data_IF_143319679561
#
_entry.id   IF_143319679561
#
_cell.length_a   1.000
_cell.length_b   1.000
_cell.length_c   1.000
_cell.angle_alpha   90.00
_cell.angle_beta   90.00
_cell.angle_gamma   90.00
#
_symmetry.space_group_name_H-M   'P 1'
#
loop_
_entity.id
_entity.type
_entity.pdbx_description
1 polymer ?
#
# COMPACT_ATOMS: atom_id res chain seq x y z
N UNK A 1 12.02 -8.85 0.53
CA UNK A 1 12.71 -7.36 0.34
C UNK A 1 13.54 -7.27 1.98
N UNK A 2 14.76 -6.53 1.62
CA UNK A 2 15.75 -6.49 2.68
C UNK A 2 15.31 -4.76 3.87
N UNK A 3 15.36 -4.68 4.85
CA UNK A 3 15.07 -3.55 5.42
C UNK A 3 15.56 -2.16 5.10
N UNK A 4 16.88 -2.06 3.95
CA UNK A 4 17.70 -1.08 3.42
C UNK A 4 16.32 -0.39 2.48
N UNK A 5 15.96 -1.59 1.32
CA UNK A 5 15.12 -1.01 0.41
C UNK A 5 13.45 -0.44 1.46
N UNK A 6 13.29 -1.30 2.15
CA UNK A 6 11.80 -1.18 3.00
C UNK A 6 11.64 0.28 3.40
N UNK A 7 12.83 0.76 4.65
CA UNK A 7 12.61 2.06 4.89
C UNK A 7 12.19 3.23 3.56
N UNK A 8 13.46 3.58 2.94
CA UNK A 8 12.98 4.66 1.58
C UNK A 8 11.33 3.96 1.71
N UNK A 9 10.98 3.46 0.61
CA UNK A 9 10.01 3.59 0.58
C UNK A 9 8.95 3.82 1.67
N UNK A 10 9.03 3.38 2.80
CA UNK A 10 7.41 3.84 3.71
C UNK A 10 7.69 5.21 3.65
N UNK A 11 9.06 6.08 3.95
CA UNK A 11 9.17 7.38 4.48
C UNK A 11 8.31 7.84 2.95
N UNK A 12 8.87 7.34 1.65
CA UNK A 12 8.01 7.80 0.87
C UNK A 12 6.82 8.07 0.20
N UNK A 13 6.06 6.62 0.85
CA UNK A 13 4.41 6.50 1.00
C UNK A 13 4.07 7.71 1.69
N UNK A 14 4.23 7.73 3.10
CA UNK A 14 4.03 8.63 4.25
C UNK A 14 3.58 10.12 3.63
N UNK A 15 5.01 10.59 2.70
CA UNK A 15 5.34 11.69 1.63
C UNK A 15 3.69 11.70 0.76
N UNK A 16 3.38 10.48 0.12
CA UNK A 16 2.76 10.46 -1.03
C UNK A 16 1.09 10.67 -0.60
N UNK A 17 1.25 9.85 0.57
CA UNK A 17 -0.23 9.86 0.91
C UNK A 17 -1.02 11.48 1.30
N UNK A 18 -2.18 11.14 0.97
CA UNK A 18 -3.38 12.33 0.78
C UNK A 18 -4.81 12.12 0.71
N UNK A 19 -5.29 13.09 0.95
CA UNK A 19 -7.00 13.06 0.38
C UNK A 19 -7.42 12.20 -0.99
N UNK A 20 -6.16 12.86 -2.02
CA UNK A 20 -6.10 12.65 -2.86
C UNK A 20 -6.37 11.06 -3.53
N UNK A 21 -5.48 10.13 -2.90
CA UNK A 21 -4.50 8.86 -2.96
C UNK A 21 -5.79 7.59 -1.75
N UNK A 22 -6.48 8.78 -0.85
CA UNK A 22 -7.71 8.11 -0.69
C UNK A 22 -8.79 9.07 0.03
N UNK A 23 -9.97 8.77 0.17
CA UNK A 23 -11.25 9.93 0.90
C UNK A 23 -11.45 9.86 1.84
N UNK A 24 -10.61 8.65 2.25
CA UNK A 24 -10.26 8.38 4.09
C UNK A 24 -9.68 9.12 4.95
N UNK A 25 -8.28 9.75 4.51
CA UNK A 25 -7.04 10.31 4.49
C UNK A 25 -7.84 11.27 5.45
N UNK A 26 -6.67 11.24 6.22
CA UNK A 26 -6.77 12.42 7.43
C UNK A 26 -5.48 12.68 7.94
N UNK A 27 -4.65 13.74 8.53
CA UNK A 27 -3.72 14.06 9.03
C UNK A 27 -3.05 13.06 10.08
N UNK A 28 -4.23 12.82 11.09
CA UNK A 28 -4.09 11.66 12.44
C UNK A 28 -4.18 10.41 11.97
N UNK A 29 -4.40 10.00 11.09
CA UNK A 29 -4.57 8.43 10.40
C UNK A 29 -4.34 9.00 8.66
N UNK A 30 -2.75 9.39 8.21
CA UNK A 30 -2.62 9.50 6.96
C UNK A 30 -2.48 7.78 6.39
N UNK A 31 -2.55 6.40 6.82
CA UNK A 31 -2.80 5.23 5.87
C UNK A 31 -4.10 4.80 5.70
N UNK A 32 -5.00 5.38 6.41
CA UNK A 32 -6.25 5.00 6.27
C UNK A 32 -6.98 5.30 5.12
N UNK A 33 -7.74 3.73 4.68
CA UNK A 33 -7.75 3.54 3.32
C UNK A 33 -6.94 3.65 2.37
N UNK A 34 -5.71 3.36 2.71
CA UNK A 34 -4.53 3.43 1.55
C UNK A 34 -3.94 1.77 1.13
N UNK A 35 -4.72 0.70 1.86
CA UNK A 35 -4.24 -0.73 1.62
C UNK A 35 -4.56 -0.88 0.29
N UNK A 36 -5.06 -1.11 -0.45
CA UNK A 36 -5.66 -1.54 -2.02
C UNK A 36 -4.40 -0.53 -2.67
N UNK A 37 -4.80 0.50 -2.65
CA UNK A 37 -3.71 1.12 -3.78
C UNK A 37 -2.10 0.91 -3.30
N UNK A 38 -1.81 0.57 -2.10
CA UNK A 38 -0.64 0.84 -1.82
C UNK A 38 -0.04 -0.68 -1.85
N UNK A 39 -0.69 -1.67 -1.63
CA UNK A 39 -0.85 -2.85 -1.88
C UNK A 39 -0.34 -2.78 -4.08
N UNK A 40 -1.08 -2.67 -4.47
CA UNK A 40 -1.13 -2.29 -6.13
C UNK A 40 0.61 -1.70 -6.37
N UNK A 41 0.73 -0.77 -5.94
CA UNK A 41 2.03 -0.19 -6.19
C UNK A 41 3.35 -0.73 -5.74
N UNK A 42 3.36 -0.85 -4.71
CA UNK A 42 4.47 -1.86 -4.11
C UNK A 42 4.54 -3.01 -4.52
N UNK A 43 3.61 -4.16 -5.29
CA UNK A 43 3.85 -4.89 -5.96
C UNK A 43 4.08 -4.33 -7.40
N UNK A 44 4.13 -3.42 -8.06
CA UNK A 44 4.55 -2.77 -9.10
C UNK A 44 6.04 -2.36 -8.91
N UNK A 45 6.45 -1.80 -7.54
CA UNK A 45 7.81 -1.37 -7.62
C UNK A 45 8.50 -2.81 -6.94
N UNK A 46 8.61 -3.77 -6.28
CA UNK A 46 9.06 -4.86 -5.71
C UNK A 46 9.17 -6.34 -6.16
N UNK A 47 7.67 -6.15 -7.08
CA UNK A 47 6.98 -7.67 -7.35
C UNK A 47 6.74 -8.30 -6.04
N UNK A 48 6.48 -9.65 -6.02
CA UNK A 48 5.93 -10.42 -4.88
C UNK A 48 4.03 -10.78 -5.42
N UNK A 49 3.36 -10.98 -4.18
CA UNK A 49 2.20 -11.32 -4.10
C UNK A 49 1.46 -10.31 -3.12
N UNK A 50 0.42 -10.53 -3.69
CA UNK A 50 -0.75 -9.34 -2.43
C UNK A 50 -1.41 -10.36 -2.23
N UNK A 51 -1.02 -10.57 -0.76
CA UNK A 51 -2.47 -11.04 0.24
C UNK A 51 -3.44 -9.87 1.03
N UNK A 52 -4.26 -10.51 1.85
CA UNK A 52 -5.27 -10.05 2.46
C UNK A 52 -5.11 -10.57 3.67
N UNK A 53 -6.22 -9.93 4.92
CA UNK A 53 -6.57 -10.13 6.06
C UNK A 53 -7.92 -9.81 6.24
N UNK A 54 -8.67 -10.07 7.27
CA UNK A 54 -9.69 -9.59 7.49
C UNK A 54 -9.59 -8.87 8.64
N UNK A 55 -10.05 -7.64 8.93
CA UNK A 55 -10.12 -6.48 9.73
C UNK A 55 -11.79 -6.20 10.58
N UNK A 56 -12.27 -6.89 11.08
CA UNK A 56 -13.65 -6.52 11.54
C UNK A 56 -14.47 -6.80 10.58
N UNK A 57 -15.39 -5.96 9.42
CA UNK A 57 -16.29 -6.39 8.38
C UNK A 57 -15.45 -5.91 6.49
N UNK A 58 -14.15 -5.30 7.19
CA UNK A 58 -13.04 -5.09 6.11
C UNK A 58 -12.12 -5.75 5.43
N UNK A 59 -11.62 -5.79 3.88
CA UNK A 59 -10.93 -6.70 3.63
C UNK A 59 -9.57 -5.74 4.17
N UNK A 60 -8.58 -5.92 4.52
CA UNK A 60 -7.26 -5.04 4.19
C UNK A 60 -6.13 -5.80 3.46
N UNK A 61 -5.30 -5.08 2.49
CA UNK A 61 -4.35 -5.67 1.73
C UNK A 61 -2.87 -5.43 1.82
N UNK A 62 -2.12 -6.13 1.86
CA UNK A 62 -0.64 -5.96 1.71
C UNK A 62 -0.04 -7.23 0.80
N UNK A 63 1.54 -7.03 0.77
CA UNK A 63 1.70 -7.43 0.03
C UNK A 63 3.17 -8.56 0.79
N UNK A 64 3.43 -9.78 0.14
CA UNK A 64 4.30 -10.91 0.36
C UNK A 64 5.09 -10.73 -0.63
N UNK A 65 7.18 -10.14 -0.24
CA UNK A 65 7.91 -10.06 -1.50
C UNK A 65 9.14 -10.74 -0.65
N UNK A 66 9.72 -11.96 -1.44
CA UNK A 66 10.73 -12.75 -0.87
C UNK A 66 10.24 -13.55 0.18
N UNK A 67 9.07 -14.32 0.15
CA UNK A 67 8.76 -14.84 1.07
C UNK A 67 8.23 -13.81 3.04
N UNK A 68 8.48 -12.51 2.70
CA UNK A 68 8.45 -11.84 3.84
C UNK A 68 7.42 -11.11 3.80
N UNK A 69 6.19 -11.09 4.50
CA UNK A 69 5.24 -9.85 4.89
C UNK A 69 5.75 -8.22 4.88
N UNK A 70 5.30 -7.72 3.61
CA UNK A 70 5.06 -5.95 4.31
C UNK A 70 3.80 -5.28 4.15
N UNK A 71 3.33 -4.74 5.14
CA UNK A 71 2.37 -3.91 5.82
C UNK A 71 2.41 -3.08 5.89
N UNK A 72 2.68 -1.65 4.88
CA UNK A 72 3.11 -0.07 5.42
C UNK A 72 1.72 0.54 5.49
N UNK A 73 1.06 -0.22 5.70
CA UNK A 73 -0.44 0.44 5.30
C UNK A 73 -1.02 0.30 7.44
N UNK A 74 -0.47 -0.64 7.98
CA UNK A 74 -1.19 -1.48 9.13
C UNK A 74 -1.66 -0.49 10.43
N UNK A 75 -0.90 1.17 10.46
CA UNK A 75 -1.07 2.02 11.09
C UNK A 75 -2.33 2.53 11.07
N UNK A 76 -3.32 1.80 9.66
CA UNK A 76 -5.11 2.58 9.73
C UNK A 76 -5.65 2.15 10.53
N UNK A 77 -5.26 0.99 11.33
CA UNK A 77 -5.82 0.69 12.32
C UNK A 77 -5.24 0.44 13.96
N UNK A 78 -5.95 0.96 14.87
CA UNK A 78 -5.96 1.37 16.25
C UNK A 78 -5.28 -0.19 17.02
N UNK A 79 -5.59 -1.13 16.79
CA UNK A 79 -5.10 -2.29 17.08
C UNK A 79 -4.51 -3.65 16.67
N UNK A 80 -4.06 -4.66 17.43
CA UNK A 80 -3.00 -5.59 16.60
C UNK A 80 -4.22 -6.32 15.55
N UNK A 81 -3.30 -6.66 14.32
CA UNK A 81 -3.96 -7.01 13.24
C UNK A 81 -3.95 -9.09 13.35
N UNK A 82 -4.55 -9.74 12.97
CA UNK A 82 -4.68 -10.94 13.36
C UNK A 82 -4.57 -11.49 11.36
N UNK A 83 -3.32 -11.39 10.67
CA UNK A 83 -2.57 -11.85 9.85
C UNK A 83 -2.94 -13.08 9.32
N UNK A 84 -4.15 -13.03 8.29
CA UNK A 84 -4.63 -14.79 7.71
C UNK A 84 -3.63 -15.07 6.46
N UNK A 85 -3.30 -14.32 5.71
CA UNK A 85 -2.52 -14.19 4.89
C UNK A 85 -3.20 -14.72 3.57
N UNK A 86 -4.39 -14.48 3.37
CA UNK A 86 -5.50 -14.95 2.29
C UNK A 86 -4.83 -14.34 1.13
N UNK A 87 -4.33 -15.78 -0.13
CA UNK A 87 -4.09 -14.60 -1.51
C UNK A 87 -4.91 -14.35 -2.12
N UNK A 88 -4.87 -12.90 -2.63
CA UNK A 88 -5.67 -12.07 -3.42
C UNK A 88 -4.75 -11.62 -4.70
N UNK A 89 -5.50 -10.82 -5.58
CA UNK A 89 -5.31 -10.39 -6.77
C UNK A 89 -5.06 -8.95 -6.93
N UNK A 90 -4.86 -8.34 -7.89
CA UNK A 90 -4.47 -7.30 -8.55
C UNK A 90 -6.21 -6.47 -8.23
N UNK A 91 -6.85 -7.47 -8.91
CA UNK A 91 -8.58 -6.71 -9.41
C UNK A 91 -9.05 -6.46 -8.02
N UNK A 92 -9.06 -7.86 -6.81
CA UNK A 92 -9.68 -7.28 -6.02
C UNK A 92 -8.57 -5.82 -5.15
N UNK A 93 -7.49 -6.25 -4.74
CA UNK A 93 -6.95 -4.78 -4.15
C UNK A 93 -7.25 -3.45 -5.27
N UNK A 94 -7.66 -4.08 -6.29
CA UNK A 94 -7.94 -2.48 -7.36
C UNK A 94 -9.76 -2.13 -6.76
N UNK A 95 -10.28 -2.92 -6.67
CA UNK A 95 -11.79 -2.92 -6.19
C UNK A 95 -12.16 -1.86 -4.79
N UNK A 96 -11.18 -1.87 -3.93
CA UNK A 96 -10.75 -0.87 -2.58
C UNK A 96 -10.11 0.42 -3.02
N UNK A 97 -9.95 0.86 -4.29
CA UNK A 97 -9.22 1.97 -4.81
C UNK A 97 -9.58 2.09 -6.34
N UNK A 98 -9.13 3.09 -7.08
CA UNK A 98 -10.13 3.46 -8.83
C UNK A 98 -8.54 4.29 -9.15
N UNK A 99 -8.64 4.36 -10.36
CA UNK A 99 -7.62 4.67 -11.16
C UNK A 99 -6.66 5.83 -10.81
N UNK A 100 -7.86 7.11 -10.65
CA UNK A 100 -7.15 8.11 -10.28
C UNK A 100 -6.09 8.01 -9.22
N UNK A 101 -6.83 7.40 -8.24
CA UNK A 101 -5.88 7.32 -6.83
C UNK A 101 -4.54 6.54 -7.15
N UNK A 102 -4.67 5.59 -8.02
CA UNK A 102 -3.41 4.83 -8.60
C UNK A 102 -2.24 5.43 -8.87
N UNK A 103 -3.13 6.38 -9.65
CA UNK A 103 -2.03 7.38 -10.97
C UNK A 103 -1.39 8.24 -9.98
N UNK A 104 -2.15 8.97 -9.15
CA UNK A 104 -1.73 9.94 -8.20
C UNK A 104 -0.81 9.42 -7.16
N UNK A 105 -0.92 8.02 -6.69
CA UNK A 105 -0.24 7.53 -5.81
C UNK A 105 1.14 7.09 -6.10
N UNK A 106 0.82 6.64 -7.47
CA UNK A 106 1.96 6.30 -8.42
C UNK A 106 3.31 7.33 -8.64
N UNK A 107 2.41 8.19 -9.31
CA UNK A 107 3.23 9.48 -9.87
C UNK A 107 4.06 10.34 -8.60
N UNK A 108 3.45 10.35 -6.83
CA UNK A 108 4.28 10.91 -6.22
C UNK A 108 4.95 9.87 -5.26
N UNK A 109 4.90 8.79 -5.52
CA UNK A 109 5.55 7.94 -5.22
C UNK A 109 7.42 7.91 -5.49
N UNK A 110 6.87 7.64 -7.13
CA UNK A 110 8.08 8.26 -8.33
C UNK A 110 8.77 9.06 -8.27
N UNK A 111 8.29 10.30 -7.35
CA UNK A 111 8.92 11.55 -7.54
C UNK A 111 9.59 11.61 -6.22
N UNK A 112 8.74 10.69 -5.08
CA UNK A 112 9.50 11.14 -3.80
C UNK A 112 10.87 9.85 -3.59
N UNK A 113 10.53 8.69 -4.11
CA UNK A 113 12.09 7.77 -5.00
C UNK A 113 13.14 8.32 -6.11
N UNK A 114 12.89 9.36 -6.63
CA UNK A 114 13.45 10.14 -7.90
C UNK A 114 13.96 9.19 -8.56
N UNK A 115 12.75 8.37 -9.04
CA UNK A 115 12.70 6.93 -10.30
C UNK A 115 12.38 8.15 -11.58
N UNK A 116 12.84 7.60 -12.78
CA UNK A 116 12.57 8.19 -13.74
C UNK A 116 11.50 7.43 -14.41
N UNK A 117 10.85 7.77 -15.24
CA UNK A 117 10.02 7.82 -16.64
C UNK A 117 10.66 6.94 -17.87
N UNK A 118 11.46 6.00 -17.91
CA UNK A 118 11.67 5.15 -19.00
C UNK A 118 10.22 4.59 -19.98
N UNK A 119 9.66 6.00 -20.78
CA UNK A 119 8.77 5.67 -21.52
C UNK A 119 8.87 4.96 -22.80
#
# INVERSE_FOLDING_TARGET
>A
MDNKKTKPIYEALIKSWSIETSSKWTSENPAKGQCGVTALIIQELCGGEIKKTKVGEVWHFYNTVDGKRHDFTWTQFHEKLNYMDVKSSREEAFADTNDKQYDILKEKIMKELKLSFDS
#
